data_IF_667595427281
#
_entry.id   IF_667595427281
#
_cell.length_a   1.000
_cell.length_b   1.000
_cell.length_c   1.000
_cell.angle_alpha   90.00
_cell.angle_beta   90.00
_cell.angle_gamma   90.00
#
_symmetry.space_group_name_H-M   'P 1'
#
loop_
_entity.id
_entity.type
_entity.pdbx_description
1 polymer ?
#
# COMPACT_ATOMS: atom_id res chain seq x y z
N UNK A 1 -17.06 -31.35 18.26
CA UNK A 1 -17.46 -29.46 18.21
C UNK A 1 -17.18 -29.00 16.92
N UNK A 2 -17.45 -28.37 15.63
CA UNK A 2 -17.24 -28.01 14.78
C UNK A 2 -17.63 -26.75 14.80
N UNK A 3 -15.82 -26.52 14.95
CA UNK A 3 -15.41 -24.83 14.77
C UNK A 3 -15.86 -24.06 13.71
N UNK A 4 -16.89 -23.76 14.04
CA UNK A 4 -17.90 -22.42 13.10
C UNK A 4 -17.01 -21.08 13.17
N UNK A 5 -16.46 -20.99 11.50
CA UNK A 5 -16.37 -20.10 11.09
C UNK A 5 -17.18 -18.95 10.90
N UNK A 6 -17.06 -17.77 11.83
CA UNK A 6 -18.07 -16.55 11.81
C UNK A 6 -18.19 -16.21 10.33
N UNK A 7 -19.23 -16.79 9.49
CA UNK A 7 -19.50 -16.17 7.81
C UNK A 7 -19.61 -14.74 7.62
N UNK A 8 -19.70 -13.80 8.72
CA UNK A 8 -19.86 -12.08 8.43
C UNK A 8 -19.62 -11.29 8.98
N UNK A 9 -18.14 -11.54 9.20
CA UNK A 9 -17.09 -10.47 9.41
C UNK A 9 -17.06 -9.54 8.23
N UNK A 10 -17.94 -8.47 8.33
CA UNK A 10 -17.68 -7.59 7.11
C UNK A 10 -16.51 -6.49 7.50
N UNK A 11 -15.27 -6.61 6.71
CA UNK A 11 -14.39 -6.56 6.72
C UNK A 11 -14.40 -4.85 5.88
N UNK A 12 -14.83 -3.53 6.87
CA UNK A 12 -14.72 -2.41 5.67
C UNK A 12 -12.93 -1.68 5.45
N UNK A 13 -13.02 -2.08 4.80
CA UNK A 13 -11.77 -1.51 4.28
C UNK A 13 -12.29 -0.40 3.91
N UNK A 14 -11.20 1.14 3.76
CA UNK A 14 -11.46 2.08 2.73
C UNK A 14 -11.01 1.45 1.35
N UNK A 15 -12.15 1.60 0.37
CA UNK A 15 -11.97 1.60 -0.55
C UNK A 15 -10.94 2.89 -1.38
N UNK A 16 -9.68 2.42 -1.19
CA UNK A 16 -8.58 3.01 -2.16
C UNK A 16 -8.55 2.76 -3.19
N UNK A 17 -9.04 3.56 -4.01
CA UNK A 17 -8.73 3.32 -5.82
C UNK A 17 -7.26 3.74 -6.00
N UNK A 18 -7.01 3.00 -7.07
CA UNK A 18 -5.30 3.17 -7.23
C UNK A 18 -5.00 4.46 -7.50
N UNK A 19 -5.81 5.86 -7.94
CA UNK A 19 -5.43 7.19 -7.91
C UNK A 19 -5.24 7.79 -6.64
N UNK A 20 -5.93 7.62 -5.49
CA UNK A 20 -6.07 8.00 -4.64
C UNK A 20 -4.79 7.30 -3.70
N UNK A 21 -4.30 5.88 -4.01
CA UNK A 21 -3.48 5.22 -2.88
C UNK A 21 -2.08 6.19 -3.29
N UNK A 22 -1.81 6.38 -4.80
CA UNK A 22 -0.79 6.98 -5.74
C UNK A 22 -0.90 8.16 -5.12
N UNK A 23 -1.96 9.01 -4.77
CA UNK A 23 -2.12 10.06 -4.40
C UNK A 23 -1.34 10.19 -2.93
N UNK A 24 -1.50 9.57 -1.87
CA UNK A 24 -1.24 9.16 -0.71
C UNK A 24 0.25 9.05 -0.73
N UNK A 25 0.84 7.59 -1.70
CA UNK A 25 2.23 7.46 -1.26
C UNK A 25 2.90 8.65 -1.71
N UNK A 26 2.88 9.40 -2.60
CA UNK A 26 3.08 10.74 -3.37
C UNK A 26 3.62 11.60 -2.27
N UNK A 27 2.46 11.89 -1.61
CA UNK A 27 2.21 12.87 -0.06
C UNK A 27 3.28 12.42 0.86
N UNK A 28 3.00 11.35 1.24
CA UNK A 28 4.18 10.67 2.29
C UNK A 28 5.20 10.50 1.87
N UNK A 29 5.68 10.01 1.15
CA UNK A 29 7.22 10.33 0.13
C UNK A 29 7.60 11.74 0.31
N UNK A 30 6.74 12.81 0.29
CA UNK A 30 7.77 13.93 0.57
C UNK A 30 8.01 14.72 1.83
N UNK A 31 7.31 13.86 2.68
CA UNK A 31 7.66 14.25 4.31
C UNK A 31 9.37 13.32 4.18
N UNK A 32 9.53 12.18 3.62
CA UNK A 32 10.42 11.14 3.82
C UNK A 32 11.80 11.73 2.83
N UNK A 33 11.18 12.83 2.00
CA UNK A 33 12.48 13.24 1.30
C UNK A 33 13.11 14.10 2.13
N UNK A 34 12.77 14.44 3.19
CA UNK A 34 13.93 15.53 3.89
C UNK A 34 14.79 14.72 4.72
N UNK A 35 14.73 13.45 5.13
CA UNK A 35 15.32 13.08 6.37
C UNK A 35 16.30 11.59 5.19
N UNK A 36 15.76 11.11 3.86
CA UNK A 36 16.51 10.02 3.25
C UNK A 36 16.24 10.74 1.39
N UNK A 37 17.57 10.85 1.23
CA UNK A 37 17.79 11.13 -0.56
C UNK A 37 17.14 9.72 -1.58
N UNK A 38 16.07 9.70 -1.44
CA UNK A 38 14.73 8.65 -2.11
C UNK A 38 15.08 9.38 -3.75
N UNK A 39 15.35 8.37 -5.13
CA UNK A 39 15.89 8.91 -6.14
C UNK A 39 14.66 7.86 -7.11
N UNK A 40 14.18 6.94 -6.35
CA UNK A 40 13.30 6.53 -7.04
C UNK A 40 12.02 5.38 -6.34
N UNK A 41 10.82 5.35 -6.37
CA UNK A 41 10.03 4.77 -5.76
C UNK A 41 8.74 4.18 -6.79
N UNK A 42 8.68 2.93 -6.83
CA UNK A 42 8.20 1.95 -7.43
C UNK A 42 7.00 1.28 -7.01
N UNK A 43 5.74 1.65 -7.06
CA UNK A 43 4.57 0.74 -6.83
C UNK A 43 4.66 -0.80 -6.92
N UNK A 44 4.53 -2.13 -6.10
CA UNK A 44 4.81 -3.11 -7.24
C UNK A 44 3.73 -4.33 -6.43
N UNK A 45 3.38 -5.39 -6.74
CA UNK A 45 2.91 -6.45 -5.67
C UNK A 45 1.14 -6.54 -6.30
N UNK A 46 0.37 -6.80 -5.68
CA UNK A 46 -1.45 -7.14 -6.08
C UNK A 46 -1.78 -5.68 -6.14
N UNK A 47 -1.66 -4.52 -5.53
CA UNK A 47 -1.70 -3.17 -6.23
C UNK A 47 -1.32 -2.67 -7.17
N UNK A 48 -0.15 -2.73 -8.07
CA UNK A 48 0.30 -2.60 -9.02
C UNK A 48 -0.72 -3.50 -10.37
N UNK A 49 -1.03 -4.93 -9.92
CA UNK A 49 -1.22 -5.51 -11.03
C UNK A 49 -2.98 -5.16 -10.84
N UNK A 50 -3.63 -4.66 -9.97
CA UNK A 50 -4.96 -4.16 -10.14
C UNK A 50 -6.20 -5.90 -9.53
N UNK A 51 -5.21 -6.61 -8.56
CA UNK A 51 -5.60 -8.30 -8.15
C UNK A 51 -5.41 -7.98 -6.68
N UNK A 52 -5.27 -6.78 -6.07
CA UNK A 52 -5.23 -6.81 -4.21
C UNK A 52 -6.93 -6.67 -4.02
N UNK A 53 -6.83 -7.65 -3.10
CA UNK A 53 -8.07 -7.44 -1.92
C UNK A 53 -8.33 -6.35 -1.14
N UNK A 54 -9.27 -6.32 -0.18
CA UNK A 54 -9.54 -5.69 0.46
C UNK A 54 -8.51 -5.79 1.72
N UNK A 55 -7.83 -6.71 2.53
CA UNK A 55 -6.82 -7.42 3.16
C UNK A 55 -5.25 -7.61 2.59
N UNK A 56 -5.27 -6.62 1.36
CA UNK A 56 -4.03 -6.91 0.68
C UNK A 56 -3.09 -5.66 1.49
N UNK A 57 -1.72 -5.62 1.46
CA UNK A 57 -0.90 -4.68 1.97
C UNK A 57 -0.27 -4.12 0.32
N UNK A 58 0.23 -2.88 1.02
CA UNK A 58 0.76 -1.95 -0.38
C UNK A 58 2.33 -1.91 -0.32
N UNK A 59 2.75 -2.69 -1.51
CA UNK A 59 4.61 -3.02 -1.68
C UNK A 59 4.78 -2.05 -2.53
N UNK A 60 5.82 -1.10 -1.47
CA UNK A 60 6.40 -0.27 -2.52
C UNK A 60 8.52 -0.40 -2.43
N UNK A 61 9.06 -0.48 -3.59
CA UNK A 61 10.10 -0.24 -3.63
C UNK A 61 11.29 1.12 -3.31
N UNK A 62 11.98 1.37 -2.80
CA UNK A 62 12.28 2.69 -2.75
C UNK A 62 13.82 2.73 -2.79
N UNK A 63 14.18 3.09 -3.58
CA UNK A 63 15.63 3.34 -3.72
C UNK A 63 16.24 4.85 -3.06
N UNK A 64 17.28 5.06 -2.44
CA UNK A 64 17.89 6.29 -2.19
C UNK A 64 18.95 6.28 -1.91
N UNK A 65 20.02 7.14 -1.96
CA UNK A 65 21.14 7.39 -2.37
C UNK A 65 21.83 7.12 -1.07
N UNK A 66 23.18 6.51 -0.81
CA UNK A 66 23.69 7.10 0.19
C UNK A 66 24.19 8.51 0.63
N UNK A 67 24.62 9.45 1.39
CA UNK A 67 25.02 10.75 1.18
C UNK A 67 26.59 10.66 1.14
#
# INVERSE_FOLDING_TARGET
MPEGSSSTVRIFWPELNREELIKRIREGIKSVLNVLPITKVVLFGSYARARHTAASDVDLLVVYRRA
#
